data_IF_871728192250
#
_entry.id   IF_871728192250
#
_cell.length_a   1.000
_cell.length_b   1.000
_cell.length_c   1.000
_cell.angle_alpha   90.00
_cell.angle_beta   90.00
_cell.angle_gamma   90.00
#
_symmetry.space_group_name_H-M   'P 1'
#
loop_
_entity.id
_entity.type
_entity.pdbx_description
1 polymer ?
#
# COMPACT_ATOMS: atom_id res chain seq x y z
N UNK A 1 8.92 13.44 63.53
CA UNK A 1 9.23 13.72 62.40
C UNK A 1 9.75 12.86 61.85
N UNK A 2 10.91 11.78 62.52
CA UNK A 2 11.21 10.79 61.39
C UNK A 2 10.55 9.53 61.16
N UNK A 3 9.29 9.64 62.27
CA UNK A 3 8.33 8.49 62.33
C UNK A 3 7.20 8.39 60.82
N UNK A 4 6.59 9.60 61.12
CA UNK A 4 5.87 10.25 59.69
C UNK A 4 6.44 10.42 58.10
N UNK A 5 7.66 10.61 58.73
CA UNK A 5 8.80 10.13 56.82
C UNK A 5 8.83 8.54 56.56
N UNK A 6 9.15 7.62 57.30
CA UNK A 6 9.28 6.36 56.95
C UNK A 6 8.11 5.64 56.96
N UNK A 7 6.67 6.22 57.83
CA UNK A 7 5.19 5.58 57.61
C UNK A 7 4.93 5.86 56.48
N UNK A 8 5.27 7.31 55.75
CA UNK A 8 4.56 7.69 54.44
C UNK A 8 5.91 7.06 52.93
N UNK A 9 7.38 6.30 53.22
CA UNK A 9 7.99 6.00 52.52
C UNK A 9 7.61 4.37 52.37
N UNK A 10 6.55 3.96 53.22
CA UNK A 10 6.37 2.63 53.12
C UNK A 10 4.70 2.51 53.05
N UNK A 11 4.18 3.56 53.29
CA UNK A 11 2.11 3.21 53.17
C UNK A 11 1.49 4.09 51.41
N UNK A 12 3.04 5.00 51.18
CA UNK A 12 2.52 6.14 50.39
C UNK A 12 1.29 7.49 50.26
N UNK A 13 0.95 6.73 52.21
CA UNK A 13 -0.26 7.66 52.20
C UNK A 13 0.24 8.56 53.51
N UNK A 14 -0.43 10.25 53.44
CA UNK A 14 0.20 10.98 54.58
C UNK A 14 -0.43 10.81 55.89
N UNK A 15 -0.07 10.17 56.91
CA UNK A 15 -0.84 10.34 57.98
C UNK A 15 -0.68 11.36 58.95
N UNK A 16 -1.59 11.71 59.21
CA UNK A 16 -1.99 13.11 60.07
C UNK A 16 -1.25 13.46 61.29
N UNK A 17 -0.83 14.67 62.09
CA UNK A 17 0.07 14.71 62.97
C UNK A 17 -0.75 14.18 64.37
N UNK A 18 -1.83 13.79 64.70
CA UNK A 18 -2.77 13.68 65.83
C UNK A 18 -2.87 11.74 65.34
N UNK A 19 -2.74 11.14 64.68
CA UNK A 19 -2.82 9.91 64.39
C UNK A 19 -1.22 9.03 64.71
N UNK A 20 -0.40 10.26 64.04
CA UNK A 20 0.92 9.91 64.68
C UNK A 20 1.64 9.93 66.18
N UNK A 21 1.13 10.78 66.74
CA UNK A 21 0.83 11.02 68.37
C UNK A 21 0.51 10.07 69.21
N UNK A 22 -0.45 10.04 68.66
CA UNK A 22 -1.66 8.38 69.51
C UNK A 22 -0.80 7.06 68.72
N UNK A 23 -0.11 6.98 68.07
CA UNK A 23 1.10 5.70 67.53
C UNK A 23 1.77 5.58 68.14
N UNK A 24 2.35 6.53 68.78
CA UNK A 24 3.82 6.76 69.36
C UNK A 24 3.44 6.75 71.13
N UNK A 25 2.35 7.50 71.51
CA UNK A 25 1.86 6.92 73.32
C UNK A 25 1.71 5.50 73.10
N UNK A 26 0.58 4.87 72.06
CA UNK A 26 0.09 3.42 72.54
C UNK A 26 0.92 2.50 72.67
N UNK A 27 2.50 2.90 72.20
CA UNK A 27 3.67 1.67 71.78
C UNK A 27 3.03 0.75 71.22
N UNK A 28 2.12 0.67 70.14
CA UNK A 28 1.83 -0.55 68.70
C UNK A 28 2.32 0.14 67.86
N UNK A 29 2.94 0.87 67.73
CA UNK A 29 4.37 1.81 66.48
C UNK A 29 4.74 0.35 66.05
N UNK A 30 5.51 -0.41 66.64
CA UNK A 30 6.25 -1.41 66.66
C UNK A 30 5.80 -2.47 65.44
N UNK A 31 4.14 -2.61 65.76
CA UNK A 31 3.44 -3.76 65.14
C UNK A 31 2.93 -3.29 63.80
N UNK A 32 1.95 -1.76 64.25
CA UNK A 32 1.92 -1.02 62.35
C UNK A 32 3.21 -0.96 61.53
N UNK A 33 4.42 -0.46 62.26
CA UNK A 33 5.53 -0.67 61.05
C UNK A 33 5.82 -1.65 60.14
N UNK A 34 6.03 -3.03 60.88
CA UNK A 34 6.00 -4.32 60.23
C UNK A 34 4.64 -4.43 59.33
N UNK A 35 3.63 -4.44 59.80
CA UNK A 35 2.31 -4.19 59.07
C UNK A 35 2.17 -3.49 57.70
N UNK A 36 2.51 -2.53 57.83
CA UNK A 36 3.24 -1.25 57.00
C UNK A 36 3.98 -2.01 55.86
N UNK A 37 5.19 -2.20 56.29
CA UNK A 37 6.13 -2.85 55.65
C UNK A 37 5.87 -3.79 54.50
N UNK A 38 5.06 -4.90 54.97
CA UNK A 38 4.65 -5.76 54.45
C UNK A 38 4.00 -5.61 53.58
N UNK A 39 2.47 -4.89 53.44
CA UNK A 39 1.88 -4.04 52.38
C UNK A 39 2.67 -3.08 51.70
N UNK A 40 2.94 -2.56 51.96
CA UNK A 40 4.23 -1.43 51.15
C UNK A 40 4.60 -2.16 50.22
N UNK A 41 5.25 -3.54 50.70
CA UNK A 41 6.27 -4.34 49.59
C UNK A 41 5.11 -4.75 48.88
N UNK A 42 4.28 -4.99 49.34
CA UNK A 42 2.87 -6.31 48.58
C UNK A 42 2.74 -4.78 47.42
N UNK A 43 2.21 -3.52 47.58
CA UNK A 43 2.07 -2.79 46.55
C UNK A 43 3.17 -2.24 45.63
N UNK A 44 4.23 -2.06 46.26
CA UNK A 44 5.85 -2.09 45.17
C UNK A 44 5.63 -3.17 44.16
N UNK A 45 5.44 -4.80 44.62
CA UNK A 45 5.68 -5.65 43.89
C UNK A 45 4.51 -5.74 42.69
N UNK A 46 2.75 -5.72 43.03
CA UNK A 46 2.22 -5.28 42.33
C UNK A 46 2.17 -3.97 41.43
N UNK A 47 2.94 -3.01 41.66
CA UNK A 47 3.31 -2.12 40.82
C UNK A 47 4.05 -2.09 39.63
N UNK A 48 5.26 -3.01 40.33
CA UNK A 48 6.67 -3.77 39.18
C UNK A 48 6.03 -5.07 38.25
N UNK A 49 5.14 -5.50 38.78
CA UNK A 49 4.38 -6.42 37.89
C UNK A 49 3.46 -5.98 36.88
N UNK A 50 2.43 -4.91 37.61
CA UNK A 50 1.83 -3.60 35.94
C UNK A 50 3.13 -3.12 35.03
N UNK A 51 3.93 -2.70 35.49
CA UNK A 51 5.08 -1.93 34.82
C UNK A 51 5.39 -2.92 33.73
N UNK A 52 6.20 -4.37 34.44
CA UNK A 52 6.83 -5.32 33.19
C UNK A 52 5.78 -5.85 32.98
N UNK A 53 4.56 -6.23 32.93
CA UNK A 53 3.40 -6.45 31.93
C UNK A 53 3.09 -5.15 30.72
N UNK A 54 2.87 -4.20 31.43
CA UNK A 54 3.09 -2.91 29.97
C UNK A 54 4.28 -2.89 29.58
N UNK A 55 5.34 -3.57 30.21
CA UNK A 55 6.93 -3.55 29.25
C UNK A 55 6.50 -4.46 28.31
N UNK A 56 5.90 -5.88 28.86
CA UNK A 56 5.63 -6.94 27.53
C UNK A 56 4.98 -6.34 26.73
N UNK A 57 4.17 -5.51 26.66
CA UNK A 57 3.39 -5.09 25.57
C UNK A 57 3.69 -4.03 24.91
N UNK A 58 4.65 -2.96 25.07
CA UNK A 58 5.48 -2.44 24.19
C UNK A 58 6.26 -2.98 23.66
N UNK A 59 7.06 -4.50 24.27
CA UNK A 59 7.83 -4.96 23.07
C UNK A 59 7.05 -5.83 21.97
N UNK A 60 5.98 -5.91 22.24
CA UNK A 60 4.97 -6.98 21.19
C UNK A 60 4.89 -5.54 19.91
N UNK A 61 4.46 -4.18 20.75
CA UNK A 61 3.80 -3.34 19.61
C UNK A 61 5.37 -2.87 19.03
N UNK A 62 6.77 -2.83 19.54
CA UNK A 62 7.81 -2.83 18.75
C UNK A 62 8.14 -3.65 17.70
N UNK A 63 7.83 -4.98 18.07
CA UNK A 63 7.65 -6.24 16.93
C UNK A 63 6.34 -5.61 15.90
N UNK A 64 5.70 -5.20 16.40
CA UNK A 64 4.71 -5.57 15.12
C UNK A 64 4.96 -4.20 14.21
N UNK A 65 5.73 -3.30 14.82
CA UNK A 65 6.05 -1.92 13.62
C UNK A 65 7.31 -2.45 13.23
N UNK A 66 8.26 -3.56 13.38
CA UNK A 66 9.44 -3.43 12.86
C UNK A 66 8.62 -4.78 11.71
N UNK A 67 7.80 -5.65 11.70
CA UNK A 67 7.18 -5.91 10.30
C UNK A 67 6.29 -5.30 9.50
N UNK A 68 5.91 -4.25 10.11
CA UNK A 68 4.95 -3.16 9.35
C UNK A 68 6.16 -2.41 8.63
N UNK A 69 6.89 -1.93 9.20
CA UNK A 69 8.24 -1.16 8.64
C UNK A 69 8.35 -2.29 7.51
N UNK A 70 8.82 -3.44 7.67
CA UNK A 70 9.72 -4.39 6.45
C UNK A 70 8.47 -4.47 5.37
N UNK A 71 6.99 -4.02 5.60
CA UNK A 71 5.91 -4.45 4.46
C UNK A 71 5.83 -3.37 3.71
N UNK A 72 6.55 -2.16 4.41
CA UNK A 72 6.56 -0.91 3.85
C UNK A 72 7.56 -1.15 2.82
N UNK A 73 9.03 -1.60 3.20
CA UNK A 73 9.89 -1.47 2.09
C UNK A 73 9.93 -2.13 0.96
N UNK A 74 9.27 -3.42 1.18
CA UNK A 74 8.67 -4.48 0.19
C UNK A 74 8.02 -4.19 -0.53
N UNK A 75 6.76 -3.30 -0.26
CA UNK A 75 6.08 -2.28 -1.10
C UNK A 75 6.16 -1.42 -2.06
N UNK A 76 7.51 -0.87 -1.80
CA UNK A 76 8.34 0.08 -2.26
C UNK A 76 9.48 -0.23 -3.07
N UNK A 77 9.74 -1.34 -2.94
CA UNK A 77 10.56 -1.96 -3.86
C UNK A 77 9.79 -2.47 -5.45
N UNK A 78 8.43 -3.55 -4.46
CA UNK A 78 7.62 -3.64 -5.40
C UNK A 78 6.82 -2.96 -6.77
N UNK A 79 6.71 -1.51 -5.94
CA UNK A 79 5.83 -0.35 -6.85
C UNK A 79 7.11 0.02 -7.98
N UNK A 80 8.46 0.26 -7.40
CA UNK A 80 9.56 0.51 -8.14
C UNK A 80 9.79 -0.46 -9.89
N UNK A 81 10.03 -1.72 -9.03
CA UNK A 81 9.43 -3.31 -10.23
C UNK A 81 8.68 -3.28 -11.20
N UNK A 82 7.26 -2.82 -10.57
CA UNK A 82 6.11 -2.42 -11.33
C UNK A 82 6.26 -1.47 -12.52
N UNK A 83 6.97 -0.09 -12.17
CA UNK A 83 7.32 0.75 -12.94
C UNK A 83 7.41 0.58 -14.63
N UNK A 84 8.55 -0.39 -14.78
CA UNK A 84 8.71 -1.00 -16.40
C UNK A 84 7.67 -1.77 -16.78
N UNK A 85 7.04 -2.17 -16.48
CA UNK A 85 5.93 -2.65 -16.84
C UNK A 85 4.38 -1.80 -17.26
N UNK A 86 4.30 -0.76 -16.14
CA UNK A 86 3.72 0.34 -16.67
C UNK A 86 3.70 1.18 -17.90
N UNK A 87 5.04 1.99 -17.78
CA UNK A 87 5.56 1.84 -19.07
C UNK A 87 5.14 0.91 -20.74
N UNK A 88 5.13 0.08 -19.96
CA UNK A 88 4.82 -1.34 -21.24
C UNK A 88 3.48 -1.63 -22.13
N UNK A 89 2.56 -0.61 -20.89
CA UNK A 89 1.22 -0.96 -21.30
C UNK A 89 0.84 0.45 -21.57
N UNK A 90 1.41 1.34 -21.25
CA UNK A 90 1.38 2.84 -21.98
C UNK A 90 1.45 2.76 -23.16
N UNK A 91 3.04 2.26 -23.85
CA UNK A 91 3.51 2.10 -24.88
C UNK A 91 2.33 1.25 -25.87
N UNK A 92 1.52 -0.02 -25.55
CA UNK A 92 0.96 -0.61 -26.23
C UNK A 92 0.00 0.11 -26.37
N UNK A 93 -0.69 0.79 -25.30
CA UNK A 93 -1.98 0.49 -25.12
C UNK A 93 -2.04 2.29 -26.74
N UNK A 94 -1.05 3.12 -26.54
CA UNK A 94 -0.14 4.23 -27.45
C UNK A 94 -0.62 3.71 -29.13
N UNK A 95 0.73 2.77 -29.45
CA UNK A 95 0.54 1.53 -30.41
C UNK A 95 -0.58 1.13 -30.92
N UNK A 96 -1.25 0.73 -30.50
CA UNK A 96 -2.71 0.28 -30.38
C UNK A 96 -3.86 1.18 -31.02
N UNK A 97 -3.52 2.92 -30.29
CA UNK A 97 -4.36 4.02 -30.65
C UNK A 97 -3.53 4.49 -32.33
N UNK A 98 -2.52 4.57 -32.65
CA UNK A 98 -1.75 4.68 -33.70
C UNK A 98 -2.09 3.79 -34.97
N UNK A 99 -1.85 2.42 -34.42
CA UNK A 99 -2.59 1.52 -35.27
C UNK A 99 -3.88 1.21 -36.02
N UNK A 100 -5.13 1.34 -34.69
CA UNK A 100 -6.22 1.75 -35.72
C UNK A 100 -6.41 2.99 -36.10
N UNK A 101 -5.74 3.99 -35.57
CA UNK A 101 -5.63 5.77 -36.72
C UNK A 101 -5.25 5.27 -38.43
N UNK A 102 -3.73 4.60 -38.39
CA UNK A 102 -3.66 4.92 -39.78
C UNK A 102 -4.52 3.10 -40.42
N UNK A 103 -4.78 2.76 -39.67
CA UNK A 103 -6.20 1.07 -40.52
C UNK A 103 -7.40 2.24 -40.73
N UNK A 104 -7.65 2.82 -39.73
CA UNK A 104 -8.98 3.51 -40.77
C UNK A 104 -8.28 4.55 -42.18
N UNK A 105 -7.25 5.17 -42.08
CA UNK A 105 -6.92 6.32 -43.23
C UNK A 105 -6.77 4.88 -44.50
N UNK A 106 -6.24 3.77 -44.14
CA UNK A 106 -5.51 3.06 -45.34
C UNK A 106 -7.14 2.32 -45.51
N UNK A 107 -8.18 2.53 -44.85
CA UNK A 107 -9.48 1.87 -45.40
C UNK A 107 -10.25 2.86 -46.71
N UNK A 108 -10.26 4.46 -45.86
CA UNK A 108 -10.42 5.05 -46.55
C UNK A 108 -9.51 5.63 -47.78
N UNK A 109 -8.20 5.27 -47.83
CA UNK A 109 -7.49 5.32 -49.44
C UNK A 109 -8.34 4.33 -50.32
N UNK A 110 -7.86 3.25 -49.83
CA UNK A 110 -8.27 1.88 -50.41
C UNK A 110 -9.92 1.85 -51.19
N UNK A 111 -11.05 2.91 -50.19
CA UNK A 111 -12.23 2.86 -50.68
C UNK A 111 -12.04 4.05 -51.80
N UNK A 112 -11.14 4.89 -51.86
CA UNK A 112 -11.29 5.84 -52.71
C UNK A 112 -10.23 5.07 -54.00
N UNK A 113 -9.48 4.79 -54.17
CA UNK A 113 -8.94 4.16 -55.06
C UNK A 113 -9.80 3.09 -55.60
N UNK A 114 -10.46 2.12 -54.99
CA UNK A 114 -11.45 1.35 -55.72
C UNK A 114 -12.33 2.09 -56.37
N UNK A 115 -13.30 3.10 -56.06
CA UNK A 115 -14.10 4.01 -56.86
C UNK A 115 -13.57 4.85 -57.93
N UNK A 116 -12.17 5.21 -57.90
CA UNK A 116 -11.71 5.90 -59.16
C UNK A 116 -11.33 4.81 -60.39
N UNK A 117 -10.76 3.26 -59.85
CA UNK A 117 -10.29 2.03 -60.64
C UNK A 117 -11.11 1.68 -61.23
N UNK A 118 -12.59 1.45 -60.77
CA UNK A 118 -13.82 0.71 -61.40
C UNK A 118 -14.00 1.32 -62.95
N UNK A 119 -13.59 2.56 -63.32
CA UNK A 119 -14.25 3.35 -64.74
C UNK A 119 -12.84 2.92 -65.27
N UNK A 120 -11.47 3.55 -65.21
CA UNK A 120 -10.61 2.91 -65.65
C UNK A 120 -10.59 1.01 -66.04
N UNK A 121 -10.54 0.30 -65.11
CA UNK A 121 -10.71 -0.80 -65.57
C UNK A 121 -12.01 -1.58 -66.33
N UNK A 122 -13.30 -0.87 -66.29
CA UNK A 122 -13.99 -1.11 -67.29
C UNK A 122 -13.96 -0.73 -68.76
N UNK A 123 -12.95 0.56 -68.60
CA UNK A 123 -12.57 1.56 -69.93
C UNK A 123 -11.42 0.58 -70.89
N UNK A 124 -10.19 -0.10 -69.57
CA UNK A 124 -9.26 -0.94 -70.21
C UNK A 124 -9.94 -2.23 -71.01
N UNK A 125 -10.52 -2.96 -70.24
CA UNK A 125 -11.37 -4.28 -70.60
C UNK A 125 -11.94 -3.81 -72.11
N UNK A 126 -12.87 -2.93 -71.96
CA UNK A 126 -13.37 -2.50 -73.47
C UNK A 126 -12.48 -2.31 -75.12
N UNK A 127 -11.17 -1.63 -74.02
CA UNK A 127 -10.29 -1.10 -75.51
C UNK A 127 -9.70 -2.68 -75.69
N UNK A 128 -9.57 -3.68 -74.82
CA UNK A 128 -8.53 -4.95 -74.90
C UNK A 128 -9.80 -5.70 -76.27
N UNK A 129 -10.65 -5.54 -75.97
CA UNK A 129 -11.73 -6.42 -76.41
C UNK A 129 -12.01 -6.02 -78.09
N UNK A 130 -11.70 -4.48 -78.27
CA UNK A 130 -12.19 -3.95 -79.45
C UNK A 130 -10.85 -4.14 -80.53
N UNK A 131 -9.54 -4.33 -79.47
CA UNK A 131 -8.08 -4.54 -80.34
C UNK A 131 -8.17 -5.57 -81.04
N UNK A 132 -8.94 -6.82 -80.15
CA UNK A 132 -8.82 -8.33 -80.65
C UNK A 132 -9.45 -8.59 -81.69
N UNK A 133 -10.99 -7.76 -81.76
CA UNK A 133 -11.94 -7.75 -82.74
C UNK A 133 -11.15 -7.44 -84.11
N UNK A 134 -10.40 -6.11 -83.95
CA UNK A 134 -9.73 -5.55 -85.42
C UNK A 134 -8.78 -6.95 -85.54
N UNK A 135 -7.95 -7.05 -84.85
CA UNK A 135 -7.03 -8.48 -85.32
C UNK A 135 -7.42 -9.28 -85.91
N UNK A 136 -8.70 -9.89 -85.49
CA UNK A 136 -9.37 -11.45 -86.13
C UNK A 136 -9.82 -10.97 -87.16
N UNK A 137 -10.56 -9.78 -87.58
CA UNK A 137 -11.40 -8.84 -88.82
C UNK A 137 -10.31 -8.55 -89.83
N UNK A 138 -8.85 -8.28 -89.42
CA UNK A 138 -7.73 -8.73 -90.18
C UNK A 138 -7.23 -9.19 -90.98
N UNK A 139 -7.56 -10.28 -90.11
CA UNK A 139 -7.14 -11.71 -90.28
C UNK A 139 -8.02 -12.42 -91.87
N UNK A 140 -9.03 -12.44 -90.99
CA UNK A 140 -10.20 -12.75 -91.79
C UNK A 140 -10.64 -12.44 -93.00
N UNK A 141 -10.16 -10.85 -93.32
CA UNK A 141 -10.71 -10.30 -94.65
C UNK A 141 -9.03 -10.42 -95.62
N UNK A 142 -8.34 -10.88 -95.09
CA UNK A 142 -6.96 -11.02 -95.50
C UNK A 142 -6.82 -12.28 -96.27
#
# INVERSE_FOLDING_TARGET
>A
EAVGRRLYTVTGAKASEDEIEEFVETGRSSNIYQQAVMEGRGHILDTLAEIQERHAAVEQLEKSLWELRQVFLDMAVLVESQGAMLDSIEAQVAKSVEYVAKGTEQLVQARDLQRSSQKWMCASLVCLIILVVIIIVSICTT
#
